data_IF_241924235372
#
_entry.id   IF_241924235372
#
_cell.length_a   1.000
_cell.length_b   1.000
_cell.length_c   1.000
_cell.angle_alpha   90.00
_cell.angle_beta   90.00
_cell.angle_gamma   90.00
#
_symmetry.space_group_name_H-M   'P 1'
#
loop_
_entity.id
_entity.type
_entity.pdbx_description
1 polymer ?
#
# COMPACT_ATOMS: atom_id res chain seq x y z
N UNK A 1 -2.47 12.29 15.55
CA UNK A 1 -0.96 11.88 15.69
C UNK A 1 -0.35 11.83 14.11
N UNK A 2 0.54 13.36 14.06
CA UNK A 2 1.18 13.28 12.74
C UNK A 2 2.54 12.03 12.69
N UNK A 3 2.76 11.31 12.01
CA UNK A 3 3.91 10.30 11.80
C UNK A 3 5.01 11.27 12.07
N UNK A 4 5.65 10.95 13.12
CA UNK A 4 7.30 11.76 13.69
C UNK A 4 7.86 12.01 12.12
N UNK A 5 8.49 12.98 11.81
CA UNK A 5 9.18 13.19 10.73
C UNK A 5 10.35 12.06 10.52
N UNK A 6 10.87 11.14 11.59
CA UNK A 6 11.71 10.15 11.41
C UNK A 6 11.18 9.41 10.63
N UNK A 7 10.16 8.92 10.89
CA UNK A 7 9.16 7.33 9.97
C UNK A 7 9.55 7.71 8.46
N UNK A 8 9.32 8.76 7.63
CA UNK A 8 8.99 9.31 6.61
C UNK A 8 10.73 9.22 5.88
N UNK A 9 11.74 9.45 7.10
CA UNK A 9 13.35 9.48 6.59
C UNK A 9 13.96 8.24 6.37
N UNK A 10 13.10 6.86 7.20
CA UNK A 10 13.27 5.78 6.96
C UNK A 10 13.00 5.05 5.75
N UNK A 11 11.48 5.42 5.06
CA UNK A 11 11.25 4.38 4.09
C UNK A 11 12.00 5.25 2.16
N UNK A 12 12.17 6.37 2.82
CA UNK A 12 13.13 7.48 1.73
C UNK A 12 14.53 6.92 1.45
N UNK A 13 15.05 6.17 2.59
CA UNK A 13 16.12 6.10 2.52
C UNK A 13 16.26 4.00 1.82
N UNK A 14 15.37 3.53 2.25
CA UNK A 14 14.82 2.16 1.73
C UNK A 14 14.77 2.32 0.07
N UNK A 15 13.78 3.91 0.13
CA UNK A 15 13.50 3.69 -1.72
C UNK A 15 14.83 4.27 -2.25
N UNK A 16 15.67 5.14 -2.45
CA UNK A 16 16.80 5.85 -2.14
C UNK A 16 17.74 4.37 -2.81
N UNK A 17 18.12 3.78 -2.02
CA UNK A 17 18.93 2.66 -2.13
C UNK A 17 18.77 1.63 -3.23
N UNK A 18 17.25 1.48 -3.33
CA UNK A 18 16.70 0.25 -4.27
C UNK A 18 16.75 1.18 -5.33
N UNK A 19 16.28 2.42 -5.41
CA UNK A 19 16.59 3.11 -6.64
C UNK A 19 17.93 3.76 -7.32
N UNK A 20 18.54 4.00 -6.44
CA UNK A 20 20.23 4.24 -6.86
C UNK A 20 20.96 3.37 -7.15
N UNK A 21 20.26 1.96 -6.68
CA UNK A 21 21.25 0.63 -7.02
C UNK A 21 20.58 0.24 -8.16
N UNK A 22 19.72 0.16 -8.84
CA UNK A 22 18.56 -0.63 -10.18
C UNK A 22 18.61 0.41 -10.74
N UNK A 23 18.88 1.90 -11.08
CA UNK A 23 18.78 3.04 -12.23
C UNK A 23 19.67 4.08 -12.27
N UNK A 24 20.75 4.40 -10.63
CA UNK A 24 21.30 5.78 -10.62
C UNK A 24 21.25 6.58 -10.41
N UNK A 25 21.40 7.63 -11.42
CA UNK A 25 20.60 9.52 -11.21
C UNK A 25 19.69 8.89 -12.20
N UNK A 26 18.79 8.29 -12.51
CA UNK A 26 17.27 8.35 -13.72
C UNK A 26 16.64 8.71 -12.86
N UNK A 27 16.26 9.63 -13.14
CA UNK A 27 14.55 10.41 -12.62
C UNK A 27 13.61 9.58 -13.07
N UNK A 28 13.56 8.97 -14.10
CA UNK A 28 12.23 8.57 -14.97
C UNK A 28 12.76 7.24 -15.62
N UNK A 29 12.26 5.97 -15.30
CA UNK A 29 12.72 4.53 -15.51
C UNK A 29 10.84 3.91 -16.60
N UNK A 30 11.19 3.84 -17.98
CA UNK A 30 10.33 2.49 -18.07
C UNK A 30 9.78 1.73 -16.84
N UNK A 31 8.23 1.89 -17.00
CA UNK A 31 7.30 1.10 -15.91
C UNK A 31 7.75 -0.56 -15.29
N UNK A 32 8.19 -1.21 -16.82
CA UNK A 32 7.98 -2.47 -17.37
C UNK A 32 9.57 -2.92 -16.47
N UNK A 33 10.57 -1.82 -16.24
CA UNK A 33 11.85 -2.13 -16.06
C UNK A 33 11.84 -2.04 -14.78
N UNK A 34 11.14 -0.82 -14.17
CA UNK A 34 11.03 -0.81 -12.49
C UNK A 34 10.45 -1.88 -11.94
N UNK A 35 9.54 -2.52 -12.38
CA UNK A 35 9.28 -3.78 -11.84
C UNK A 35 9.86 -5.21 -11.95
N UNK A 36 10.66 -5.40 -13.11
CA UNK A 36 11.59 -6.43 -13.27
C UNK A 36 13.07 -5.78 -12.14
N UNK A 37 13.19 -4.80 -11.93
CA UNK A 37 14.34 -4.54 -11.28
C UNK A 37 13.33 -4.92 -9.47
N UNK A 38 12.46 -4.38 -9.44
CA UNK A 38 12.21 -4.52 -8.09
C UNK A 38 11.62 -6.00 -7.51
N UNK A 39 11.65 -7.03 -8.34
CA UNK A 39 11.48 -8.48 -8.42
C UNK A 39 12.68 -8.90 -8.18
N UNK A 40 13.31 -8.62 -9.20
CA UNK A 40 15.29 -9.57 -8.89
C UNK A 40 15.55 -8.43 -7.74
N UNK A 41 15.26 -7.32 -7.11
CA UNK A 41 16.06 -7.26 -5.84
C UNK A 41 15.47 -7.40 -4.71
N UNK A 42 13.61 -7.88 -5.06
CA UNK A 42 13.06 -8.57 -3.50
C UNK A 42 13.52 -10.13 -4.12
N UNK A 43 13.99 -11.11 -5.13
CA UNK A 43 14.44 -12.36 -4.68
C UNK A 43 15.76 -12.19 -4.30
N UNK A 44 16.89 -11.13 -4.47
CA UNK A 44 18.27 -10.96 -4.67
C UNK A 44 18.30 -11.37 -2.62
N UNK A 45 17.78 -10.66 -1.99
CA UNK A 45 17.62 -10.27 -0.94
C UNK A 45 16.44 -11.43 0.26
N UNK A 46 16.55 -12.33 -0.10
CA UNK A 46 15.68 -13.09 0.39
C UNK A 46 16.24 -14.53 1.10
N UNK A 47 16.88 -14.34 2.15
CA UNK A 47 17.61 -15.61 2.81
C UNK A 47 17.12 -16.82 3.07
N UNK A 48 16.37 -17.38 2.27
CA UNK A 48 15.54 -18.69 1.90
C UNK A 48 15.19 -19.09 0.29
N UNK A 49 15.37 -20.37 -0.10
CA UNK A 49 15.36 -20.99 -1.14
C UNK A 49 14.21 -21.35 -1.06
N UNK A 50 12.91 -20.70 -1.89
CA UNK A 50 11.58 -20.71 -1.94
C UNK A 50 11.46 -19.40 -2.77
N UNK A 51 11.38 -19.79 -3.95
CA UNK A 51 11.39 -18.30 -5.05
C UNK A 51 9.44 -18.27 -4.58
N UNK A 52 9.47 -16.72 -4.65
CA UNK A 52 7.95 -16.39 -5.36
C UNK A 52 7.46 -17.32 -6.03
N UNK A 53 5.94 -18.04 -5.97
CA UNK A 53 5.42 -18.48 -6.98
C UNK A 53 5.61 -17.80 -7.97
N UNK A 54 4.96 -18.57 -8.96
CA UNK A 54 5.03 -17.51 -10.31
C UNK A 54 3.45 -17.03 -10.25
N UNK A 55 2.54 -17.29 -9.36
CA UNK A 55 1.04 -17.08 -9.02
C UNK A 55 1.47 -15.69 -7.95
N UNK A 56 2.17 -15.41 -6.94
CA UNK A 56 2.70 -14.22 -6.27
C UNK A 56 3.20 -13.39 -6.77
N UNK A 57 4.39 -13.57 -8.01
CA UNK A 57 4.73 -12.92 -8.75
C UNK A 57 3.98 -12.00 -9.30
N UNK A 58 3.14 -12.69 -9.68
CA UNK A 58 2.18 -12.38 -11.03
C UNK A 58 0.86 -11.43 -9.92
N UNK A 59 0.82 -11.97 -8.78
CA UNK A 59 0.05 -11.01 -8.02
C UNK A 59 0.18 -9.66 -7.37
N UNK A 60 1.77 -9.94 -7.32
CA UNK A 60 2.51 -8.54 -6.91
C UNK A 60 2.63 -7.41 -7.93
N UNK A 61 3.07 -7.93 -9.62
CA UNK A 61 3.00 -7.44 -10.08
C UNK A 61 1.26 -6.73 -10.76
N UNK A 62 0.47 -7.45 -10.34
CA UNK A 62 -0.83 -6.67 -10.83
C UNK A 62 -1.16 -5.75 -10.32
N UNK A 63 -1.10 -5.79 -8.19
CA UNK A 63 -1.81 -4.94 -8.01
C UNK A 63 -0.53 -3.76 -7.67
N UNK A 64 0.86 -3.95 -7.86
CA UNK A 64 1.47 -2.69 -7.76
C UNK A 64 1.19 -1.94 -9.12
N UNK A 65 1.32 -2.48 -10.55
CA UNK A 65 0.40 -1.89 -11.85
C UNK A 65 -0.46 -1.24 -11.56
N UNK A 66 -1.46 -1.66 -10.70
CA UNK A 66 -2.79 -0.62 -10.53
C UNK A 66 -2.87 0.07 -9.50
N UNK A 67 -1.90 -0.24 -8.29
CA UNK A 67 -1.94 0.68 -7.78
C UNK A 67 -0.88 2.25 -8.00
N UNK A 68 -0.20 2.20 -9.16
CA UNK A 68 0.76 3.33 -10.04
C UNK A 68 -0.27 3.59 -10.89
N UNK A 69 -0.99 2.86 -11.93
CA UNK A 69 -2.18 3.35 -12.78
C UNK A 69 -2.92 4.50 -11.59
N UNK A 70 -3.37 3.90 -10.76
CA UNK A 70 -4.62 4.89 -10.07
C UNK A 70 -4.08 6.14 -9.13
N UNK A 71 -2.40 6.06 -8.92
CA UNK A 71 -1.39 7.16 -8.50
C UNK A 71 -1.73 8.32 -9.91
N UNK A 72 -1.50 7.52 -11.42
CA UNK A 72 -1.31 8.78 -12.28
C UNK A 72 -2.22 7.98 -13.76
N UNK A 73 -3.44 8.63 -13.18
CA UNK A 73 -4.84 7.83 -13.85
C UNK A 73 -4.77 8.18 -15.90
N UNK A 74 -3.61 8.46 -15.71
CA UNK A 74 -3.57 9.26 -17.61
C UNK A 74 -2.14 8.56 -17.93
N UNK A 75 -1.65 7.65 -17.70
CA UNK A 75 -0.21 6.26 -18.13
C UNK A 75 -0.69 5.07 -18.90
N UNK A 76 -0.36 5.13 -20.13
CA UNK A 76 0.14 4.13 -20.60
C UNK A 76 1.29 2.84 -20.20
N UNK A 77 1.46 1.83 -20.69
CA UNK A 77 2.14 0.74 -20.28
C UNK A 77 3.50 0.97 -20.64
N UNK A 78 4.27 2.22 -21.67
CA UNK A 78 5.10 2.54 -22.17
C UNK A 78 5.68 3.72 -21.24
N UNK A 79 4.73 4.31 -20.81
CA UNK A 79 5.30 5.46 -20.07
C UNK A 79 6.26 5.03 -18.69
N UNK A 80 7.09 6.62 -18.92
CA UNK A 80 7.88 6.26 -17.62
C UNK A 80 7.47 6.55 -15.91
N UNK A 81 7.74 5.79 -15.18
CA UNK A 81 7.58 5.93 -13.61
C UNK A 81 8.64 7.05 -12.67
N UNK A 82 8.59 7.63 -12.30
CA UNK A 82 9.20 8.58 -11.62
C UNK A 82 9.93 8.11 -10.34
N UNK A 83 11.32 8.48 -9.81
CA UNK A 83 11.69 7.99 -8.39
C UNK A 83 10.32 8.63 -7.20
N UNK A 84 9.99 9.79 -7.49
CA UNK A 84 8.90 10.37 -6.71
C UNK A 84 7.68 9.63 -6.67
N UNK A 85 7.21 8.70 -7.43
CA UNK A 85 5.70 8.31 -7.54
C UNK A 85 6.08 6.85 -7.30
N UNK A 86 7.15 6.22 -6.97
CA UNK A 86 7.51 5.43 -6.23
C UNK A 86 8.14 5.34 -5.12
N UNK A 87 8.62 6.24 -4.39
CA UNK A 87 8.77 6.68 -3.38
C UNK A 87 7.53 7.15 -2.50
N UNK A 88 6.36 7.70 -3.12
CA UNK A 88 4.78 7.87 -2.76
C UNK A 88 4.41 6.40 -2.27
N UNK A 89 4.87 5.37 -3.22
CA UNK A 89 3.91 3.91 -3.34
C UNK A 89 4.56 3.35 -2.04
N UNK A 90 6.34 3.20 -1.43
CA UNK A 90 6.96 3.18 -0.37
C UNK A 90 6.83 3.72 1.21
N UNK A 91 6.24 4.56 0.90
CA UNK A 91 5.23 5.38 2.21
C UNK A 91 4.19 4.75 2.32
N UNK A 92 3.56 4.44 1.36
CA UNK A 92 2.33 3.33 2.02
C UNK A 92 2.45 1.76 2.30
N UNK A 93 3.04 1.25 2.05
CA UNK A 93 3.81 0.08 1.86
C UNK A 93 5.02 -0.23 2.47
N UNK A 94 5.53 0.36 3.08
CA UNK A 94 7.10 0.32 3.87
C UNK A 94 8.13 0.55 2.78
N UNK A 95 8.91 0.29 3.39
CA UNK A 95 10.12 0.44 2.45
C UNK A 95 10.60 -1.36 1.69
N UNK A 96 10.93 -0.70 0.99
CA UNK A 96 10.95 -2.70 -0.27
C UNK A 96 11.80 -3.69 0.94
N UNK A 97 12.71 -3.19 1.88
CA UNK A 97 13.81 -4.06 2.84
C UNK A 97 13.46 -3.78 3.86
N UNK A 98 13.15 -4.55 4.82
CA UNK A 98 13.16 -3.90 6.50
C UNK A 98 14.94 -3.71 6.89
N UNK A 99 15.28 -3.59 8.15
CA UNK A 99 16.60 -3.25 8.96
C UNK A 99 17.32 -4.19 8.87
N UNK A 100 16.69 -5.42 8.62
CA UNK A 100 17.36 -6.98 8.74
C UNK A 100 17.52 -7.18 7.12
N UNK A 101 16.80 -6.49 5.96
CA UNK A 101 17.42 -6.88 4.75
C UNK A 101 16.16 -7.63 3.79
N UNK A 102 15.01 -8.04 5.14
CA UNK A 102 14.19 -9.06 4.42
C UNK A 102 12.53 -8.01 3.81
N UNK A 103 12.00 -8.59 2.68
CA UNK A 103 10.88 -8.41 1.86
C UNK A 103 9.96 -8.94 2.35
N UNK A 104 9.82 -9.10 2.79
CA UNK A 104 8.36 -10.22 3.82
C UNK A 104 7.13 -8.86 3.37
N UNK A 105 7.70 -8.34 4.55
CA UNK A 105 6.39 -7.19 4.76
C UNK A 105 6.30 -6.36 4.27
N UNK A 106 6.81 -5.68 2.40
CA UNK A 106 6.75 -5.24 1.81
C UNK A 106 5.58 -5.96 0.84
N UNK A 107 6.00 -7.18 0.52
CA UNK A 107 5.21 -8.27 -0.66
C UNK A 107 3.80 -8.65 0.40
N UNK A 108 3.94 -8.49 1.50
CA UNK A 108 2.48 -9.49 2.64
C UNK A 108 1.54 -7.74 2.02
N UNK A 109 2.39 -6.48 2.46
CA UNK A 109 1.44 -5.63 2.35
C UNK A 109 0.72 -5.23 0.92
N UNK A 110 1.65 -5.68 -0.60
CA UNK A 110 1.20 -5.26 -1.66
C UNK A 110 0.07 -6.51 -1.98
N UNK A 111 0.30 -7.57 -1.57
CA UNK A 111 -1.03 -8.68 -1.59
C UNK A 111 -2.01 -8.83 -0.67
N UNK A 112 -2.27 -7.91 0.31
CA UNK A 112 -3.16 -7.14 0.65
C UNK A 112 -3.91 -6.53 -0.02
N UNK A 113 -3.06 -5.96 -0.84
CA UNK A 113 -3.84 -5.02 -2.06
C UNK A 113 -4.59 -5.39 -2.81
N UNK A 114 -4.33 -6.92 -3.05
CA UNK A 114 -5.57 -7.37 -4.17
C UNK A 114 -6.84 -7.78 -3.41
N UNK A 115 -7.08 -7.95 -2.26
CA UNK A 115 -8.48 -7.71 -1.62
C UNK A 115 -9.40 -7.02 -1.83
N UNK A 116 -10.49 -7.67 -2.41
CA UNK A 116 -11.88 -7.08 -2.48
C UNK A 116 -12.20 -5.87 -1.55
N UNK A 117 -11.68 -6.15 -0.29
CA UNK A 117 -11.99 -4.68 0.65
C UNK A 117 -10.82 -3.79 0.49
N UNK A 118 -10.06 -3.77 -0.28
CA UNK A 118 -9.03 -2.84 -0.58
C UNK A 118 -9.36 -2.11 -1.91
N UNK A 119 -9.33 -0.58 -2.06
CA UNK A 119 -9.87 0.21 -2.97
C UNK A 119 -8.70 1.04 -4.15
N UNK A 120 -7.73 0.92 -2.81
CA UNK A 120 -6.82 2.00 -3.19
C UNK A 120 -6.27 3.48 -3.21
N UNK A 121 -6.67 4.34 -4.41
CA UNK A 121 -6.70 5.94 -4.45
C UNK A 121 -7.81 6.53 -4.70
N UNK A 122 -8.77 6.18 -4.08
CA UNK A 122 -10.12 6.52 -4.00
C UNK A 122 -10.43 8.01 -2.87
N UNK A 123 -10.69 8.50 -3.89
CA UNK A 123 -11.75 10.01 -3.11
C UNK A 123 -12.52 9.53 -1.37
N UNK A 124 -12.67 10.31 -0.86
CA UNK A 124 -13.73 10.14 0.51
C UNK A 124 -15.17 9.61 0.04
N UNK A 125 -15.47 10.91 -1.05
CA UNK A 125 -16.70 10.58 -1.65
C UNK A 125 -17.36 9.37 -2.29
N UNK A 126 -15.78 8.82 -3.29
CA UNK A 126 -16.28 7.56 -3.73
C UNK A 126 -16.30 6.42 -3.05
N UNK A 127 -15.72 6.75 -1.97
CA UNK A 127 -16.02 5.32 -0.88
C UNK A 127 -16.74 5.38 0.04
N UNK A 128 -17.35 6.60 -0.04
CA UNK A 128 -18.99 6.39 0.93
C UNK A 128 -19.50 5.98 -0.26
N UNK A 129 -19.69 6.68 -1.79
CA UNK A 129 -20.43 6.18 -2.66
C UNK A 129 -20.65 4.41 -3.12
N UNK A 130 -19.59 4.08 -2.67
CA UNK A 130 -19.01 2.31 -2.74
C UNK A 130 -19.95 1.95 -1.83
N UNK A 131 -19.75 2.01 -0.31
CA UNK A 131 -20.50 1.35 0.82
C UNK A 131 -22.49 1.75 0.70
N UNK A 132 -22.61 3.02 0.28
CA UNK A 132 -23.90 3.39 0.36
C UNK A 132 -24.95 2.81 -0.95
N UNK A 133 -24.20 2.09 -2.05
CA UNK A 133 -24.86 1.74 -2.75
C UNK A 133 -24.61 -0.19 -3.01
N UNK A 134 -24.11 -0.77 -2.25
CA UNK A 134 -24.30 -2.27 -1.99
C UNK A 134 -25.48 -2.65 -1.68
N UNK A 135 -26.30 -3.70 -2.64
CA UNK A 135 -27.38 -4.34 -3.01
C UNK A 135 -27.73 -5.18 -1.80
N UNK A 136 -26.93 -5.31 -0.80
CA UNK A 136 -27.08 -6.25 0.31
C UNK A 136 -26.30 -5.65 1.44
N UNK A 137 -26.44 -4.32 2.33
CA UNK A 137 -25.30 -3.78 3.07
C UNK A 137 -25.75 -4.92 4.35
N UNK A 138 -25.25 -6.13 4.35
CA UNK A 138 -25.27 -6.61 5.99
C UNK A 138 -23.76 -6.09 6.81
N UNK A 139 -24.88 -5.52 7.94
CA UNK A 139 -23.84 -5.07 8.92
C UNK A 139 -22.56 -5.14 9.33
N UNK A 140 -21.46 -4.75 9.12
CA UNK A 140 -20.21 -4.20 9.18
C UNK A 140 -19.36 -4.42 7.60
N UNK A 141 -19.92 -4.14 7.05
CA UNK A 141 -19.04 -3.75 5.37
C UNK A 141 -18.30 -2.80 5.90
N UNK A 142 -16.92 -2.64 5.54
CA UNK A 142 -15.75 -2.22 5.25
C UNK A 142 -15.05 -2.11 4.39
N UNK A 143 -14.48 -0.99 3.90
CA UNK A 143 -13.57 -0.56 2.92
C UNK A 143 -12.27 0.18 3.23
N UNK A 144 -11.21 -0.04 2.79
CA UNK A 144 -9.42 0.47 3.26
C UNK A 144 -9.14 1.15 1.98
N UNK A 145 -9.39 2.51 2.17
CA UNK A 145 -8.50 3.20 0.82
C UNK A 145 -7.00 3.89 1.57
N UNK A 146 -6.41 4.13 0.38
CA UNK A 146 -4.84 5.13 0.26
C UNK A 146 -5.65 6.23 1.31
N UNK A 147 -5.14 7.40 2.26
CA UNK A 147 -5.39 8.95 2.65
C UNK A 147 -4.88 9.46 1.57
N UNK A 148 -5.24 10.30 1.72
CA UNK A 148 -4.72 12.25 0.86
C UNK A 148 -3.27 12.47 1.79
N UNK A 149 -3.24 12.08 2.78
CA UNK A 149 -1.92 11.92 3.83
C UNK A 149 -1.27 10.50 3.25
N UNK A 150 -0.24 11.50 2.35
CA UNK A 150 1.01 9.96 2.50
C UNK A 150 1.40 9.46 3.44
N UNK A 151 1.53 7.89 3.22
CA UNK A 151 1.61 6.45 4.14
C UNK A 151 0.40 6.32 4.92
N UNK A 152 -0.39 7.06 4.79
CA UNK A 152 -1.66 6.52 5.77
C UNK A 152 -2.83 6.25 4.92
N UNK A 153 -3.55 5.27 5.85
CA UNK A 153 -4.56 4.51 4.94
C UNK A 153 -6.07 5.09 5.94
N UNK A 154 -7.39 4.85 5.22
CA UNK A 154 -8.14 5.48 5.64
C UNK A 154 -9.61 3.47 5.90
N UNK A 155 -9.39 3.50 6.99
CA UNK A 155 -10.99 2.61 7.17
C UNK A 155 -11.60 3.20 6.86
N UNK A 156 -12.74 3.06 6.02
CA UNK A 156 -14.31 3.15 5.61
C UNK A 156 -15.45 2.20 6.56
N UNK A 157 -16.16 2.46 7.06
CA UNK A 157 -16.99 1.42 7.35
C UNK A 157 -18.70 1.75 7.83
N UNK A 158 -19.53 1.31 7.58
CA UNK A 158 -20.79 1.13 7.47
C UNK A 158 -21.42 0.76 8.57
N UNK A 159 -21.56 1.58 9.80
CA UNK A 159 -21.79 0.91 10.93
C UNK A 159 -23.45 -0.02 11.05
N UNK A 160 -23.14 -0.90 12.18
CA UNK A 160 -24.32 -2.05 11.87
C UNK A 160 -25.88 -1.29 11.89
N UNK A 161 -25.69 0.03 12.73
CA UNK A 161 -26.82 0.68 13.00
C UNK A 161 -27.74 1.48 11.61
N UNK A 162 -29.35 1.25 11.67
CA UNK A 162 -29.69 1.79 10.50
C UNK A 162 -29.58 3.20 10.16
N UNK A 163 -28.17 3.77 10.34
CA UNK A 163 -28.10 5.15 10.14
C UNK A 163 -27.11 4.82 9.05
N UNK A 164 -27.59 6.03 7.80
CA UNK A 164 -26.31 6.33 6.80
C UNK A 164 -25.52 6.89 7.34
N UNK A 165 -24.72 6.77 8.50
CA UNK A 165 -23.54 7.53 8.35
C UNK A 165 -22.23 6.86 8.31
N UNK A 166 -21.68 6.90 7.42
CA UNK A 166 -20.31 6.11 7.23
C UNK A 166 -19.18 7.00 8.39
N UNK A 167 -18.16 5.95 8.69
CA UNK A 167 -17.28 6.77 9.65
C UNK A 167 -15.75 6.37 8.93
N UNK A 168 -14.72 7.25 8.95
CA UNK A 168 -13.76 7.08 8.15
C UNK A 168 -12.74 7.30 9.15
N UNK A 169 -12.18 6.06 9.81
CA UNK A 169 -10.21 6.28 10.55
C UNK A 169 -9.50 6.01 9.88
N UNK A 170 -8.75 7.08 10.45
CA UNK A 170 -6.82 6.74 9.72
C UNK A 170 -6.39 5.42 10.07
N UNK A 171 -5.52 5.32 9.50
CA UNK A 171 -4.59 4.27 9.86
C UNK A 171 -3.42 4.57 9.28
N UNK A 172 -2.61 3.86 10.31
CA UNK A 172 -0.91 4.56 10.18
C UNK A 172 -0.09 2.77 10.14
N UNK A 173 0.54 3.03 9.05
CA UNK A 173 1.54 1.58 8.80
C UNK A 173 2.81 1.76 10.17
N UNK A 174 2.95 1.05 10.94
CA UNK A 174 4.12 1.11 11.74
C UNK A 174 5.42 0.72 10.86
N UNK A 175 6.86 1.51 11.68
CA UNK A 175 8.20 0.74 11.26
C UNK A 175 8.28 -0.43 11.39
N UNK A 176 8.17 -1.20 12.35
CA UNK A 176 8.15 -3.02 12.59
C UNK A 176 7.60 -3.82 11.92
N UNK A 177 6.58 -3.16 11.07
CA UNK A 177 5.33 -3.94 10.51
C UNK A 177 4.04 -3.77 11.04
N UNK A 178 2.68 -4.24 10.65
CA UNK A 178 1.68 -4.01 10.95
C UNK A 178 0.75 -2.11 11.28
N UNK A 179 0.14 -2.06 11.39
CA UNK A 179 -1.14 -1.18 11.52
C UNK A 179 -1.32 -0.49 12.84
N UNK A 180 -1.57 0.62 12.78
CA UNK A 180 -2.31 1.56 14.02
C UNK A 180 -3.62 1.82 12.91
N UNK A 181 -5.05 1.31 13.94
CA UNK A 181 -6.58 1.90 13.54
C UNK A 181 -6.64 2.89 14.95
N UNK A 182 -6.85 4.65 14.59
CA UNK A 182 -6.95 5.10 15.07
C UNK A 182 -8.83 5.53 15.23
N UNK A 183 -9.48 4.70 16.43
CA UNK A 183 -10.83 4.32 16.34
C UNK A 183 -11.53 5.40 17.83
N UNK A 184 -12.50 6.15 17.10
CA UNK A 184 -12.87 6.77 18.31
C UNK A 184 -12.18 6.92 19.29
N UNK A 185 -11.24 7.46 19.34
CA UNK A 185 -9.81 7.75 20.35
C UNK A 185 -9.46 6.00 21.32
N UNK A 186 -9.92 5.07 20.55
CA UNK A 186 -8.73 3.86 20.86
C UNK A 186 -8.09 3.59 19.91
N UNK A 187 -6.83 2.77 20.17
CA UNK A 187 -5.37 2.85 19.47
C UNK A 187 -5.71 1.35 19.06
N UNK A 188 -5.86 0.50 17.86
CA UNK A 188 -6.18 -0.44 17.45
C UNK A 188 -4.88 -0.80 16.54
N UNK A 189 -4.33 -2.42 17.13
CA UNK A 189 -2.69 -2.64 16.83
C UNK A 189 -3.44 -4.15 15.69
N UNK A 190 -3.16 -4.05 14.88
CA UNK A 190 -3.41 -4.63 13.66
C UNK A 190 -1.98 -5.29 12.53
N UNK A 191 -1.42 -6.61 12.46
CA UNK A 191 -0.38 -7.20 12.13
C UNK A 191 -0.61 -6.92 10.78
N UNK A 192 -1.39 -6.78 9.94
CA UNK A 192 -1.99 -6.85 8.57
C UNK A 192 -3.16 -5.90 8.41
N UNK A 193 -3.40 -5.20 6.99
CA UNK A 193 -4.59 -4.49 6.62
C UNK A 193 -5.66 -5.95 6.59
N UNK A 194 -5.52 -6.73 6.41
CA UNK A 194 -6.20 -8.34 6.31
C UNK A 194 -7.05 -8.46 7.80
N UNK A 195 -5.82 -8.02 9.19
CA UNK A 195 -6.09 -8.33 10.41
C UNK A 195 -7.59 -7.05 10.63
N UNK A 196 -7.38 -5.57 10.46
CA UNK A 196 -8.53 -4.61 10.49
C UNK A 196 -9.49 -5.18 9.67
N UNK A 197 -9.65 -5.84 9.02
CA UNK A 197 -10.74 -6.60 7.85
C UNK A 197 -11.64 -7.65 8.78
#
# INVERSE_FOLDING_TARGET
>A
FIPSDGNMQERNVSCDLFWDSAFGDALDVPFGELVQKLVEYVEYHRDKPGSLSDDDICIFFRSFQTLMQQLAPKRSMEELESKENFAKLVAYFGPVLDDNGNSDTFIESLVDCTCQWFQGFISAIESTHILMNLRAPEEGHFLIRCSSQEGCFTLVVKPPTRTTAIYHSRTVKKPDGGFFLQFKGKELEAASLSKLA
#
